data_IF_801477904806
#
_entry.id   IF_801477904806
#
_cell.length_a   1.000
_cell.length_b   1.000
_cell.length_c   1.000
_cell.angle_alpha   90.00
_cell.angle_beta   90.00
_cell.angle_gamma   90.00
#
_symmetry.space_group_name_H-M   'P 1'
#
loop_
_entity.id
_entity.type
_entity.pdbx_description
1 polymer ?
#
# COMPACT_ATOMS: atom_id res chain seq x y z
N UNK A 1 -11.50 -13.82 4.49
CA UNK A 1 -10.20 -13.41 5.37
C UNK A 1 -10.06 -11.85 5.56
N UNK A 2 -10.42 -11.51 6.40
CA UNK A 2 -10.54 -10.13 6.76
C UNK A 2 -8.95 -9.15 6.56
N UNK A 3 -8.63 -8.93 5.14
CA UNK A 3 -7.86 -8.55 4.45
C UNK A 3 -7.63 -7.24 4.95
N UNK A 4 -8.19 -6.30 5.74
CA UNK A 4 -8.00 -5.03 6.22
C UNK A 4 -7.22 -5.14 7.48
N UNK A 5 -7.70 -6.27 8.06
CA UNK A 5 -6.59 -6.31 9.47
C UNK A 5 -5.26 -6.70 9.26
N UNK A 6 -4.96 -7.44 8.23
CA UNK A 6 -3.66 -7.87 7.93
C UNK A 6 -3.40 -6.12 7.37
N UNK A 7 -3.95 -5.35 6.69
CA UNK A 7 -3.40 -3.92 6.57
C UNK A 7 -3.27 -3.10 7.12
N UNK A 8 -4.10 -3.03 8.79
CA UNK A 8 -4.20 -2.59 9.82
C UNK A 8 -2.96 -3.13 10.88
N UNK A 9 -2.64 -4.34 10.52
CA UNK A 9 -1.65 -4.89 11.25
C UNK A 9 0.13 -4.22 11.03
N UNK A 10 0.06 -4.64 9.73
CA UNK A 10 1.13 -4.30 9.37
C UNK A 10 1.13 -3.40 7.61
N UNK A 11 0.77 -2.36 8.30
CA UNK A 11 0.08 -1.32 7.26
C UNK A 11 1.80 -1.22 6.77
N UNK A 12 2.81 -0.70 7.53
CA UNK A 12 4.27 -0.21 6.85
C UNK A 12 5.04 -1.76 6.08
N UNK A 13 4.49 -2.66 6.59
CA UNK A 13 4.95 -3.80 5.40
C UNK A 13 4.41 -3.70 4.12
N UNK A 14 2.74 -3.88 4.11
CA UNK A 14 2.26 -3.77 3.54
C UNK A 14 2.67 -2.64 2.65
N UNK A 15 2.65 -1.00 2.92
CA UNK A 15 2.95 -0.46 1.93
C UNK A 15 4.45 -0.08 1.17
N UNK A 16 5.53 -1.02 2.27
CA UNK A 16 6.70 -1.17 1.30
C UNK A 16 6.96 -2.31 0.27
N UNK A 17 6.18 -3.28 0.41
CA UNK A 17 5.81 -4.17 -0.35
C UNK A 17 5.42 -3.75 -1.65
N UNK A 18 4.18 -2.63 -1.72
CA UNK A 18 3.92 -2.38 -2.68
C UNK A 18 4.24 -1.39 -3.66
N UNK A 19 5.36 -0.63 -2.67
CA UNK A 19 6.65 0.04 -3.61
C UNK A 19 7.38 -0.45 -3.92
N UNK A 20 7.84 -1.81 -3.56
CA UNK A 20 9.31 -2.44 -4.29
C UNK A 20 8.63 -3.25 -5.49
N UNK A 21 7.09 -3.80 -5.44
CA UNK A 21 6.59 -4.56 -6.34
C UNK A 21 6.34 -3.60 -7.37
N UNK A 22 6.23 -2.12 -7.10
CA UNK A 22 6.01 -1.15 -8.21
C UNK A 22 6.83 -1.23 -9.12
N UNK A 23 8.07 -0.66 -7.94
CA UNK A 23 9.12 -0.05 -8.75
C UNK A 23 10.18 -0.83 -8.98
N UNK A 24 10.58 -1.96 -8.19
CA UNK A 24 11.77 -3.13 -8.80
C UNK A 24 10.73 -4.34 -8.81
N UNK A 25 9.43 -4.30 -9.07
CA UNK A 25 8.92 -5.95 -9.40
C UNK A 25 9.24 -7.05 -8.54
N UNK A 26 9.50 -6.60 -6.97
CA UNK A 26 10.33 -7.73 -6.54
C UNK A 26 9.18 -7.82 -5.40
N UNK A 27 8.29 -9.12 -4.86
CA UNK A 27 7.51 -9.01 -3.41
C UNK A 27 7.66 -9.07 -2.55
N UNK A 28 8.42 -8.67 -1.89
CA UNK A 28 9.40 -8.81 -0.92
C UNK A 28 9.22 -7.32 0.20
N UNK A 29 9.82 -7.34 1.21
CA UNK A 29 9.33 -5.74 1.84
C UNK A 29 10.69 -4.95 1.79
N UNK A 30 10.33 -3.58 1.48
CA UNK A 30 11.49 -3.08 0.80
C UNK A 30 12.13 -2.37 1.73
N UNK A 31 12.91 -2.92 2.89
CA UNK A 31 13.48 -2.79 4.63
C UNK A 31 13.64 -1.20 5.17
N UNK A 32 14.54 -0.39 3.73
CA UNK A 32 14.91 0.96 4.35
C UNK A 32 13.83 1.65 3.95
N UNK A 33 12.86 1.43 3.35
CA UNK A 33 11.45 2.55 2.95
C UNK A 33 10.52 1.95 4.03
N UNK A 34 10.41 0.90 4.31
CA UNK A 34 9.62 0.34 5.40
C UNK A 34 10.19 1.04 7.52
N UNK A 35 11.32 0.84 7.54
CA UNK A 35 11.74 1.42 8.35
C UNK A 35 12.35 2.77 8.29
N UNK A 36 12.00 3.66 7.22
CA UNK A 36 12.08 5.34 7.22
C UNK A 36 10.65 5.37 7.35
N UNK A 37 10.20 5.08 6.40
CA UNK A 37 7.82 5.12 6.71
C UNK A 37 8.05 5.31 8.24
N UNK A 38 8.06 4.31 8.63
CA UNK A 38 7.49 3.60 10.70
C UNK A 38 8.61 4.84 11.44
N UNK A 39 10.21 5.19 11.11
CA UNK A 39 10.64 6.16 11.28
C UNK A 39 9.94 7.68 11.73
N UNK A 40 9.90 8.09 10.23
CA UNK A 40 9.04 9.31 9.84
C UNK A 40 7.69 9.30 10.83
N UNK A 41 7.33 8.60 10.72
CA UNK A 41 5.39 8.52 11.31
C UNK A 41 5.51 8.39 12.82
N UNK A 42 6.42 7.80 13.58
CA UNK A 42 7.16 8.01 14.89
C UNK A 42 7.07 9.07 15.51
N UNK A 43 7.59 10.00 14.58
CA UNK A 43 8.31 11.75 15.18
C UNK A 43 7.26 12.48 14.67
N UNK A 44 6.38 12.45 13.23
CA UNK A 44 5.59 13.18 12.88
C UNK A 44 4.42 12.66 12.85
N UNK A 45 3.10 12.66 13.62
CA UNK A 45 1.62 12.42 13.62
C UNK A 45 1.16 11.34 12.62
N UNK A 46 1.85 10.23 12.25
CA UNK A 46 1.29 9.91 11.06
C UNK A 46 0.84 10.44 9.80
N UNK A 47 1.40 11.38 9.56
CA UNK A 47 1.01 11.83 8.12
C UNK A 47 1.85 11.33 7.33
N UNK A 48 3.09 10.79 7.45
CA UNK A 48 4.16 10.43 6.39
C UNK A 48 3.28 9.57 5.76
N UNK A 49 3.11 7.88 6.46
CA UNK A 49 2.87 6.90 6.19
C UNK A 49 1.22 6.87 4.83
N UNK A 50 0.28 8.42 5.36
CA UNK A 50 -0.95 8.48 4.94
C UNK A 50 -0.35 9.47 4.00
N UNK A 51 0.34 10.35 3.32
CA UNK A 51 0.62 10.78 2.19
C UNK A 51 1.63 9.91 1.44
N UNK A 52 2.59 8.55 1.79
CA UNK A 52 2.98 7.83 1.16
C UNK A 52 2.45 7.02 0.28
N UNK A 53 0.88 6.45 1.31
CA UNK A 53 -0.41 5.61 0.65
C UNK A 53 -1.04 6.86 -0.69
N UNK A 54 -0.55 7.82 0.07
CA UNK A 54 -1.24 8.69 -1.54
C UNK A 54 -1.28 8.83 -2.78
N UNK A 55 0.53 8.76 -2.58
CA UNK A 55 1.25 9.16 -3.57
C UNK A 55 1.35 7.70 -4.15
N UNK A 56 1.28 6.67 -3.57
CA UNK A 56 1.58 4.92 -4.61
C UNK A 56 0.34 5.22 -5.28
N UNK A 57 -0.90 5.36 -4.26
CA UNK A 57 -2.32 4.83 -4.99
C UNK A 57 -2.54 5.87 -6.65
N UNK A 58 -1.94 7.09 -6.49
CA UNK A 58 -1.76 8.04 -7.28
C UNK A 58 -1.15 7.44 -8.56
N UNK A 59 -0.02 7.02 -8.45
CA UNK A 59 1.20 6.35 -9.33
C UNK A 59 0.32 5.44 -9.96
N UNK A 60 -0.20 4.31 -9.25
CA UNK A 60 -0.72 3.50 -9.73
C UNK A 60 -1.71 3.63 -10.37
N UNK A 61 -2.93 4.60 -10.23
CA UNK A 61 -3.81 4.93 -11.11
C UNK A 61 -3.40 5.61 -12.29
N UNK A 62 -2.31 6.42 -11.90
CA UNK A 62 -1.41 6.84 -13.41
C UNK A 62 -0.90 5.93 -14.29
N UNK A 63 0.04 4.81 -13.84
CA UNK A 63 0.40 4.04 -14.25
C UNK A 63 -0.76 2.82 -15.39
N UNK A 64 -1.45 2.66 -14.82
CA UNK A 64 -2.21 1.73 -15.14
C UNK A 64 -3.70 2.43 -15.68
N UNK A 65 -4.02 3.53 -16.15
CA UNK A 65 -5.45 4.07 -16.30
C UNK A 65 -6.38 3.84 -15.42
N UNK A 66 -6.15 3.88 -14.37
CA UNK A 66 -7.66 3.29 -13.65
C UNK A 66 -8.28 4.87 -13.04
N UNK A 67 -9.29 5.15 -13.52
CA UNK A 67 -10.35 6.20 -13.09
C UNK A 67 -10.45 6.40 -11.79
N UNK A 68 -10.21 7.54 -10.95
CA UNK A 68 -10.85 7.84 -9.76
C UNK A 68 -10.57 9.88 -10.17
N UNK A 69 -10.29 10.30 -8.37
CA UNK A 69 -10.31 11.59 -8.40
C UNK A 69 -9.43 11.28 -6.84
N UNK A 70 -8.22 12.57 -6.89
CA UNK A 70 -7.41 12.82 -6.23
C UNK A 70 -8.27 13.34 -5.08
N UNK A 71 -9.13 13.97 -4.60
CA UNK A 71 -9.36 14.29 -3.23
C UNK A 71 -10.38 12.93 -2.46
N UNK A 72 -11.34 12.30 -3.46
CA UNK A 72 -11.48 10.67 -3.32
C UNK A 72 -10.33 9.96 -2.43
N UNK A 73 -9.18 10.35 -2.78
CA UNK A 73 -8.08 9.23 -2.28
C UNK A 73 -7.48 9.98 -1.22
N UNK A 74 -7.27 10.86 -0.95
CA UNK A 74 -6.74 12.06 -0.05
C UNK A 74 -8.27 11.61 1.27
N UNK A 75 -9.61 11.53 1.02
CA UNK A 75 -10.29 11.28 2.62
C UNK A 75 -10.03 9.81 2.34
N UNK A 76 -9.86 8.93 1.77
CA UNK A 76 -10.18 7.09 2.19
C UNK A 76 -8.41 6.79 2.54
N UNK A 77 -7.18 7.63 2.31
CA UNK A 77 -6.12 7.57 2.73
C UNK A 77 -6.17 8.07 4.40
N UNK A 78 -6.70 9.29 4.69
CA UNK A 78 -6.85 10.08 6.01
C UNK A 78 -7.77 9.46 6.80
N UNK A 79 -9.03 8.66 6.40
CA UNK A 79 -9.91 8.63 7.20
C UNK A 79 -10.14 6.89 7.26
N UNK A 80 -9.62 5.39 5.90
CA UNK A 80 -9.62 4.46 6.57
C UNK A 80 -8.10 4.18 5.54
N UNK A 81 -7.31 4.44 6.07
CA UNK A 81 -6.09 4.17 5.75
C UNK A 81 -6.08 2.76 5.07
N UNK A 82 -6.47 1.82 6.28
CA UNK A 82 -6.02 -0.18 6.37
C UNK A 82 -7.22 -0.59 4.83
N UNK A 83 -8.19 0.36 4.37
CA UNK A 83 -8.97 0.57 3.34
C UNK A 83 -8.37 0.56 2.36
N UNK A 84 -7.93 1.81 2.04
CA UNK A 84 -7.28 1.87 0.77
C UNK A 84 -5.64 1.25 0.54
N UNK A 85 -4.98 0.71 1.30
CA UNK A 85 -3.90 -0.28 1.48
C UNK A 85 -3.88 -1.31 1.12
N UNK A 86 -5.41 -2.03 1.33
CA UNK A 86 -6.05 -3.01 1.05
C UNK A 86 -6.24 -2.82 -0.35
N UNK A 87 -7.41 -2.15 -0.20
CA UNK A 87 -8.24 -1.44 -2.05
C UNK A 87 -6.47 -1.61 -3.24
N UNK A 88 -5.67 -0.80 -3.02
CA UNK A 88 -4.43 -1.05 -3.84
C UNK A 88 -3.62 -2.21 -4.00
N UNK A 89 -3.86 -2.68 -2.73
CA UNK A 89 -2.94 -3.90 -2.81
C UNK A 89 -4.28 -5.29 -3.83
N UNK A 90 -5.30 -5.14 -3.98
CA UNK A 90 -6.30 -5.62 -4.95
C UNK A 90 -6.00 -5.22 -6.20
N UNK A 91 -5.78 -4.00 -6.44
CA UNK A 91 -5.67 -3.38 -7.75
C UNK A 91 -4.32 -3.88 -8.19
N UNK A 92 -3.00 -3.54 -7.52
CA UNK A 92 -2.12 -4.25 -8.29
C UNK A 92 -2.35 -6.00 -8.44
N UNK A 93 -2.85 -6.95 -7.48
CA UNK A 93 -3.02 -8.50 -7.68
C UNK A 93 -4.11 -8.66 -8.58
N UNK A 94 -5.01 -8.05 -9.41
CA UNK A 94 -5.71 -8.32 -10.16
C UNK A 94 -5.36 -7.93 -11.69
N UNK A 95 -3.78 -6.91 -11.41
CA UNK A 95 -2.67 -6.72 -12.49
C UNK A 95 -1.90 -7.79 -12.64
N UNK A 96 -2.16 -9.11 -11.48
CA UNK A 96 -0.98 -10.11 -11.59
C UNK A 96 0.14 -10.18 -10.99
N UNK A 97 0.54 -8.47 -10.80
CA UNK A 97 1.39 -8.01 -9.53
C UNK A 97 1.62 -8.03 -7.93
N UNK A 98 0.85 -9.42 -7.34
CA UNK A 98 1.21 -9.14 -5.99
C UNK A 98 2.42 -9.12 -5.31
N UNK A 99 2.10 -7.98 -4.69
CA UNK A 99 3.19 -7.30 -3.57
C UNK A 99 3.91 -8.20 -2.38
N UNK A 100 2.56 -9.48 -2.20
CA UNK A 100 2.80 -10.00 -0.89
C UNK A 100 2.33 -9.75 0.32
N UNK A 101 2.03 -10.59 0.93
CA UNK A 101 1.18 -10.42 2.56
C UNK A 101 1.68 -11.41 3.38
N UNK A 102 1.77 -10.65 4.34
CA UNK A 102 2.88 -11.22 6.10
C UNK A 102 1.80 -12.47 6.34
N UNK A 103 0.64 -12.35 6.55
CA UNK A 103 -0.54 -13.69 7.09
C UNK A 103 -1.36 -14.49 6.33
N UNK A 104 -1.58 -14.28 4.87
CA UNK A 104 -1.58 -15.40 4.04
C UNK A 104 -1.11 -15.07 2.56
N UNK A 105 -0.78 -16.01 1.82
CA UNK A 105 -0.49 -16.14 0.32
C UNK A 105 -1.83 -16.39 -0.38
N UNK A 106 -1.88 -15.32 -1.48
CA UNK A 106 -2.15 -15.48 -2.55
C UNK A 106 -2.19 -17.07 -3.29
N UNK A 107 -3.39 -17.92 -3.53
CA UNK A 107 -3.07 -19.23 -3.98
C UNK A 107 -2.83 -19.02 -5.91
N UNK A 108 -1.63 -19.56 -5.69
CA UNK A 108 -1.57 -19.53 -7.65
C UNK A 108 -2.90 -19.92 -8.65
N UNK A 109 -3.08 -18.94 -9.25
CA UNK A 109 -4.27 -18.95 -10.67
C UNK A 109 -3.58 -20.11 -11.37
#
# INVERSE_FOLDING_TARGET
>A
MDSCLESYICSYCQLSRQFNMLYNNEPAVHFPICLLVSFLDSTVTNVVGCLFLLTLRQNIRKRFGIRGSTLQDVCVSCWCAPCALQQQLLELTSLGMFPGACFYAVAPL
#
